data_IF_814954778662
#
_entry.id   IF_814954778662
#
_cell.length_a   1.000
_cell.length_b   1.000
_cell.length_c   1.000
_cell.angle_alpha   90.00
_cell.angle_beta   90.00
_cell.angle_gamma   90.00
#
_symmetry.space_group_name_H-M   'P 1'
#
loop_
_entity.id
_entity.type
_entity.pdbx_description
1 polymer ?
#
# COMPACT_ATOMS: atom_id res chain seq x y z
N UNK A 1 4.45 11.41 2.67
CA UNK A 1 4.37 10.35 3.61
C UNK A 1 3.27 9.88 4.29
N UNK A 2 2.87 8.98 3.43
CA UNK A 2 1.72 8.06 4.22
C UNK A 2 1.66 6.76 4.89
N UNK A 3 0.51 6.74 5.67
CA UNK A 3 0.40 5.88 6.78
C UNK A 3 -0.56 4.84 5.93
N UNK A 4 -0.53 3.62 6.10
CA UNK A 4 -1.70 2.69 5.99
C UNK A 4 -1.56 1.55 7.14
N UNK A 5 -2.47 1.10 7.78
CA UNK A 5 -2.52 0.02 8.26
C UNK A 5 -3.54 -1.06 7.62
N UNK A 6 -3.10 -2.37 7.70
CA UNK A 6 -4.30 -3.71 7.07
C UNK A 6 -4.26 -4.26 8.27
N UNK A 7 -6.05 -4.39 8.25
CA UNK A 7 -6.41 -4.88 9.67
C UNK A 7 -7.58 -5.74 8.83
N UNK A 8 -7.68 -6.89 9.65
CA UNK A 8 -8.78 -7.83 8.97
C UNK A 8 -8.84 -8.24 7.40
N UNK A 9 -7.52 -7.96 6.60
CA UNK A 9 -7.47 -7.89 5.11
C UNK A 9 -7.89 -7.01 4.50
N UNK A 10 -8.00 -5.53 5.27
CA UNK A 10 -8.32 -4.36 4.69
C UNK A 10 -7.54 -3.29 4.62
N UNK A 11 -7.17 -2.44 3.82
CA UNK A 11 -6.33 -1.08 3.45
C UNK A 11 -6.96 -0.20 5.01
N UNK A 12 -6.10 0.15 5.04
CA UNK A 12 -6.61 1.59 6.12
C UNK A 12 -5.98 2.99 6.16
N UNK A 13 -5.94 3.99 5.22
CA UNK A 13 -7.25 4.08 4.45
C UNK A 13 -6.90 3.32 3.12
N UNK A 14 -8.45 3.23 2.86
CA UNK A 14 -8.41 2.12 1.79
C UNK A 14 -7.97 3.12 0.59
N UNK A 15 -8.17 4.05 0.33
CA UNK A 15 -7.94 5.26 -0.89
C UNK A 15 -6.94 6.38 -0.58
N UNK A 16 -5.17 6.08 -0.02
CA UNK A 16 -4.88 7.31 0.80
C UNK A 16 -4.64 8.33 -0.89
N UNK A 17 -4.67 9.79 -0.58
CA UNK A 17 -4.27 11.04 -1.42
C UNK A 17 -3.41 11.08 -1.29
N UNK A 18 -2.07 11.88 -2.33
CA UNK A 18 -1.42 12.61 -2.27
C UNK A 18 -1.03 13.22 -3.80
N UNK A 19 -0.04 14.81 -3.79
CA UNK A 19 0.09 15.36 -4.37
C UNK A 19 1.26 14.89 -5.98
N UNK A 20 0.77 15.31 -7.08
CA UNK A 20 1.14 14.75 -8.51
C UNK A 20 2.69 15.20 -8.23
N UNK A 21 3.66 14.46 -8.95
CA UNK A 21 5.02 15.22 -9.38
C UNK A 21 5.73 14.84 -8.10
N UNK A 22 5.92 14.25 -6.92
CA UNK A 22 6.67 14.16 -5.82
C UNK A 22 6.78 12.77 -5.77
N UNK A 23 7.63 12.15 -5.29
CA UNK A 23 8.10 11.05 -4.68
C UNK A 23 7.29 11.24 -3.50
N UNK A 24 6.84 10.02 -3.16
CA UNK A 24 5.70 9.55 -2.37
C UNK A 24 6.59 8.32 -1.31
N UNK A 25 6.69 8.28 -0.16
CA UNK A 25 7.22 7.22 1.19
C UNK A 25 5.78 6.89 1.65
N UNK A 26 5.22 5.49 1.77
CA UNK A 26 4.52 5.03 2.14
C UNK A 26 4.43 4.01 3.44
N UNK A 27 4.18 4.38 4.68
CA UNK A 27 4.56 3.29 5.33
C UNK A 27 3.16 1.96 5.84
N UNK A 28 3.30 1.00 5.67
CA UNK A 28 2.50 0.22 6.19
C UNK A 28 2.82 -0.69 7.45
N UNK A 29 1.68 -0.75 8.43
CA UNK A 29 1.69 -1.62 9.16
C UNK A 29 0.45 -2.67 9.29
N UNK A 30 1.65 -3.77 9.48
CA UNK A 30 0.27 -5.06 9.14
C UNK A 30 0.21 -5.36 10.75
N UNK A 31 -1.51 -5.01 10.86
CA UNK A 31 -2.14 -5.57 12.67
C UNK A 31 -2.51 -7.16 12.49
N UNK A 32 -2.58 -7.63 11.21
CA UNK A 32 -3.44 -9.03 11.61
C UNK A 32 -1.71 -10.25 12.05
N UNK A 33 -2.43 -11.37 12.51
CA UNK A 33 -1.41 -12.15 12.90
C UNK A 33 -0.34 -12.72 11.86
N UNK A 34 -0.83 -12.80 10.82
CA UNK A 34 -0.57 -13.70 9.40
C UNK A 34 0.91 -11.95 8.19
N UNK A 35 1.37 -13.04 8.16
CA UNK A 35 2.16 -11.92 6.87
C UNK A 35 1.54 -11.59 6.32
N UNK A 36 1.63 -10.67 5.12
CA UNK A 36 0.77 -10.05 3.58
C UNK A 36 1.84 -9.75 2.88
N UNK A 37 1.84 -9.81 1.95
CA UNK A 37 2.90 -9.36 1.20
C UNK A 37 2.45 -8.56 -0.01
N UNK A 38 2.27 -6.79 0.10
CA UNK A 38 2.18 -5.78 0.28
C UNK A 38 2.80 -5.56 -1.31
N UNK A 39 1.80 -5.31 -2.86
CA UNK A 39 2.09 -5.23 -4.04
C UNK A 39 1.62 -4.33 -4.64
N UNK A 40 2.28 -3.79 -5.46
CA UNK A 40 1.76 -2.84 -6.81
C UNK A 40 2.59 -2.78 -7.98
N UNK A 41 1.63 -3.59 -8.88
CA UNK A 41 2.86 -3.57 -10.55
C UNK A 41 3.26 -2.12 -10.85
N UNK A 42 1.37 -1.31 -10.52
CA UNK A 42 1.51 -0.08 -11.23
C UNK A 42 2.69 0.95 -10.43
N UNK A 43 3.01 0.85 -8.85
CA UNK A 43 4.03 1.34 -8.40
C UNK A 43 5.47 0.77 -8.37
N UNK A 44 5.18 -0.37 -8.63
CA UNK A 44 6.73 -1.15 -8.78
C UNK A 44 7.37 -0.90 -7.47
N UNK A 45 6.78 -1.85 -6.23
CA UNK A 45 7.04 -2.48 -5.18
C UNK A 45 6.05 -4.19 -4.87
N UNK A 46 7.06 -4.61 -4.16
CA UNK A 46 6.82 -5.98 -3.96
C UNK A 46 7.30 -6.05 -2.41
N UNK A 47 6.57 -6.35 -1.50
CA UNK A 47 7.25 -6.37 -0.13
C UNK A 47 6.60 -7.04 1.05
N UNK A 48 7.08 -8.30 1.34
CA UNK A 48 6.22 -8.90 2.41
C UNK A 48 6.45 -8.06 3.79
N UNK A 49 5.50 -8.08 4.38
CA UNK A 49 5.11 -7.68 5.83
C UNK A 49 4.82 -8.71 6.89
N UNK A 50 5.72 -8.73 7.98
CA UNK A 50 4.93 -9.97 8.85
C UNK A 50 3.68 -9.64 10.23
N UNK A 51 3.29 -10.48 10.34
CA UNK A 51 2.16 -10.20 10.90
C UNK A 51 2.52 -9.15 12.45
N UNK A 52 1.91 -8.27 12.45
CA UNK A 52 2.31 -7.16 13.49
C UNK A 52 3.73 -6.56 13.45
N UNK A 53 3.90 -6.68 11.88
CA UNK A 53 5.19 -6.27 11.65
C UNK A 53 5.04 -4.48 10.55
N UNK A 54 5.77 -4.15 9.94
CA UNK A 54 6.04 -2.89 9.45
C UNK A 54 6.76 -2.76 8.63
N UNK A 55 6.45 -1.87 7.32
CA UNK A 55 7.29 -1.64 6.61
C UNK A 55 7.37 -0.43 5.58
N UNK A 56 8.13 0.00 5.13
CA UNK A 56 7.90 1.64 3.61
C UNK A 56 8.45 1.08 2.47
N UNK A 57 7.39 1.64 1.76
CA UNK A 57 7.78 1.34 0.22
C UNK A 57 8.39 2.64 -0.26
N UNK A 58 8.94 2.76 -0.83
CA UNK A 58 9.32 4.54 -2.01
C UNK A 58 8.29 4.17 -3.44
N UNK A 59 7.75 5.21 -3.56
CA UNK A 59 7.01 5.44 -4.67
C UNK A 59 7.44 6.69 -5.53
N UNK A 60 7.82 6.22 -6.90
CA UNK A 60 8.17 7.38 -7.75
C UNK A 60 7.11 8.55 -7.82
N UNK A 61 7.60 9.83 -7.63
CA UNK A 61 6.79 10.64 -8.67
C UNK A 61 5.68 10.06 -9.30
N UNK A 62 4.57 10.52 -9.34
CA UNK A 62 3.19 10.39 -10.26
C UNK A 62 2.40 11.06 -10.89
N UNK A 63 1.58 10.90 -12.44
CA UNK A 63 1.26 11.63 -12.36
C UNK A 63 -0.26 11.50 -11.74
N UNK A 64 -1.55 12.78 -12.06
CA UNK A 64 -2.76 12.22 -11.77
C UNK A 64 -2.97 11.44 -12.01
N UNK A 65 -3.85 10.27 -10.84
CA UNK A 65 -4.62 9.08 -11.47
C UNK A 65 -5.14 8.35 -10.43
N UNK A 66 -5.26 7.08 -10.13
CA UNK A 66 -5.45 6.01 -9.35
C UNK A 66 -4.73 4.74 -9.33
N UNK A 67 -4.51 4.30 -8.53
CA UNK A 67 -3.18 3.26 -8.47
C UNK A 67 -3.58 2.51 -8.13
N UNK A 68 -3.57 0.95 -8.70
CA UNK A 68 -4.06 0.04 -6.77
C UNK A 68 -2.65 -0.49 -6.51
N UNK A 69 -3.26 -0.94 -5.54
CA UNK A 69 -2.19 -2.05 -4.48
C UNK A 69 -3.15 -3.15 -3.65
N UNK A 70 -2.48 -4.10 -3.32
CA UNK A 70 -3.08 -5.32 -2.68
C UNK A 70 -2.06 -6.04 -1.74
N UNK A 71 -2.54 -7.04 -0.97
CA UNK A 71 -2.16 -8.25 -0.69
C UNK A 71 -2.02 -9.86 -1.66
N UNK A 72 -1.01 -10.17 -2.18
CA UNK A 72 -0.71 -10.90 -3.19
C UNK A 72 -0.97 -12.67 -2.50
N UNK A 73 -1.38 -12.72 -1.03
CA UNK A 73 -1.12 -13.81 -0.48
C UNK A 73 -2.87 -13.94 -0.91
N UNK A 74 -3.77 -12.75 -0.28
CA UNK A 74 -5.38 -12.12 -0.71
C UNK A 74 -5.47 -11.52 -1.66
N UNK A 75 -5.50 -11.16 -2.93
CA UNK A 75 -5.26 -10.41 -3.72
C UNK A 75 -6.91 -10.43 -4.56
N UNK A 76 -7.64 -10.93 -4.14
CA UNK A 76 -9.26 -10.75 -4.42
C UNK A 76 -9.99 -10.23 -3.34
N UNK A 77 -9.38 -10.11 -2.36
CA UNK A 77 -10.25 -9.85 -0.80
C UNK A 77 -9.42 -8.30 -0.59
N UNK A 78 -8.18 -8.10 -0.53
CA UNK A 78 -6.99 -6.96 0.23
C UNK A 78 -6.84 -6.34 -1.04
N UNK A 79 -7.79 -5.06 -1.25
CA UNK A 79 -6.98 -4.49 -2.42
C UNK A 79 -7.54 -3.29 -1.77
N UNK A 80 -6.62 -2.10 -1.98
CA UNK A 80 -6.42 -0.57 -1.92
C UNK A 80 -6.29 0.48 -3.36
N UNK A 81 -6.22 1.61 -2.84
CA UNK A 81 -5.68 2.36 -4.37
C UNK A 81 -5.00 3.40 -3.68
N UNK A 82 -4.14 4.34 -4.06
CA UNK A 82 -3.17 5.61 -4.37
C UNK A 82 -3.45 6.23 -5.19
N UNK A 83 -4.69 7.16 -4.62
CA UNK A 83 -4.83 8.70 -5.57
C UNK A 83 -4.30 9.53 -6.01
N UNK A 84 -3.54 10.18 -6.68
CA UNK A 84 -2.82 11.08 -7.21
C UNK A 84 -3.57 12.44 -7.68
N UNK A 85 -3.30 13.43 -7.14
CA UNK A 85 -3.69 14.37 -7.34
C UNK A 85 -3.28 15.86 -7.89
#
# INVERSE_FOLDING_TARGET
HLQLSLKDHHFQPAEPTAAAGKPIEIEVTNLDPTPAEFESKALRFEKVVAGGGKITVQVRALTPGRYRFYDDYHEATTVGYLVIQ
#
